data_IF_083291616250
#
_entry.id   IF_083291616250
#
_cell.length_a   1.000
_cell.length_b   1.000
_cell.length_c   1.000
_cell.angle_alpha   90.00
_cell.angle_beta   90.00
_cell.angle_gamma   90.00
#
_symmetry.space_group_name_H-M   'P 1'
#
loop_
_entity.id
_entity.type
_entity.pdbx_description
1 polymer ?
#
# COMPACT_ATOMS: atom_id res chain seq x y z
N UNK A 1 -5.16 83.29 -33.69
CA UNK A 1 -5.41 82.14 -33.57
C UNK A 1 -4.67 81.16 -34.75
N UNK A 2 -3.85 80.58 -33.99
CA UNK A 2 -3.03 79.78 -34.45
C UNK A 2 -3.26 78.14 -33.80
N UNK A 3 -3.74 77.11 -34.44
CA UNK A 3 -3.53 75.53 -33.70
C UNK A 3 -2.21 74.83 -33.46
N UNK A 4 -2.75 74.42 -32.06
CA UNK A 4 -1.44 73.84 -31.48
C UNK A 4 -1.27 72.62 -32.19
N UNK A 5 0.03 72.13 -33.06
CA UNK A 5 0.53 70.59 -33.61
C UNK A 5 0.60 69.94 -32.37
N UNK A 6 -0.54 68.90 -32.44
CA UNK A 6 -0.78 67.88 -31.79
C UNK A 6 0.94 67.04 -32.06
N UNK A 7 1.65 66.70 -31.10
CA UNK A 7 2.63 66.30 -30.87
C UNK A 7 2.21 64.22 -30.31
N UNK A 8 1.87 63.89 -31.00
CA UNK A 8 1.22 61.96 -30.43
C UNK A 8 2.95 61.49 -30.40
N UNK A 9 3.43 60.86 -29.39
CA UNK A 9 5.11 60.24 -30.14
C UNK A 9 4.33 59.13 -31.11
N UNK A 10 5.02 58.79 -32.00
CA UNK A 10 5.05 57.30 -32.98
C UNK A 10 5.56 56.43 -32.26
N UNK A 11 4.57 55.42 -31.04
CA UNK A 11 5.00 54.02 -31.10
C UNK A 11 5.19 53.56 -31.42
N UNK A 12 6.50 52.66 -31.82
CA UNK A 12 6.45 51.66 -32.85
C UNK A 12 6.68 50.61 -32.23
N UNK A 13 5.40 49.91 -32.83
CA UNK A 13 4.98 48.37 -31.97
C UNK A 13 6.16 47.49 -31.79
N UNK A 14 6.68 47.01 -31.02
CA UNK A 14 7.33 45.81 -30.95
C UNK A 14 7.50 44.81 -31.39
N UNK A 15 8.17 44.18 -32.37
CA UNK A 15 7.88 43.05 -33.21
C UNK A 15 7.53 41.85 -32.57
N UNK A 16 6.47 41.08 -32.61
CA UNK A 16 6.33 40.19 -31.46
C UNK A 16 7.09 38.64 -31.65
N UNK A 17 7.83 38.66 -30.65
CA UNK A 17 8.71 37.15 -30.60
C UNK A 17 8.15 36.23 -31.24
N UNK A 18 8.74 35.39 -31.73
CA UNK A 18 8.87 34.44 -33.02
C UNK A 18 7.57 33.49 -31.99
N UNK A 19 7.74 33.00 -30.84
CA UNK A 19 7.19 32.65 -30.16
C UNK A 19 5.25 33.07 -30.06
N UNK A 20 5.27 34.49 -29.96
CA UNK A 20 4.12 35.09 -29.68
C UNK A 20 3.39 34.95 -30.86
N UNK A 21 4.07 34.85 -32.07
CA UNK A 21 3.38 34.62 -33.55
C UNK A 21 2.87 33.68 -33.31
N UNK A 22 3.62 32.39 -33.03
CA UNK A 22 3.16 30.69 -33.03
C UNK A 22 2.06 30.55 -32.34
N UNK A 23 1.79 30.96 -30.73
CA UNK A 23 0.92 31.47 -30.09
C UNK A 23 -0.07 32.16 -30.56
N UNK A 24 -0.60 32.84 -31.14
CA UNK A 24 -1.37 34.11 -31.69
C UNK A 24 -2.10 33.01 -33.31
N UNK A 25 -1.93 32.35 -33.87
CA UNK A 25 -1.89 31.24 -35.02
C UNK A 25 -2.53 29.89 -34.28
N UNK A 26 -1.97 29.71 -33.24
CA UNK A 26 -2.47 28.80 -32.92
C UNK A 26 -3.95 28.77 -31.58
N UNK A 27 -3.89 29.69 -31.07
CA UNK A 27 -5.11 30.64 -30.55
C UNK A 27 -6.37 30.86 -31.24
N UNK A 28 -5.83 31.89 -32.28
CA UNK A 28 -6.66 32.05 -33.49
C UNK A 28 -7.91 30.76 -33.83
N UNK A 29 -6.98 29.99 -33.60
CA UNK A 29 -8.30 28.42 -34.28
C UNK A 29 -9.24 27.80 -33.48
N UNK A 30 -10.37 27.95 -33.52
CA UNK A 30 -10.89 26.92 -32.12
C UNK A 30 -11.18 25.68 -32.33
N UNK A 31 -10.29 24.58 -33.06
CA UNK A 31 -10.37 23.29 -33.75
C UNK A 31 -8.87 22.81 -32.81
N UNK A 32 -7.94 24.01 -32.56
CA UNK A 32 -7.09 23.74 -31.53
C UNK A 32 -6.87 23.79 -30.61
N UNK A 33 -8.25 24.57 -29.70
CA UNK A 33 -8.55 24.75 -28.54
C UNK A 33 -9.06 23.79 -27.69
N UNK A 34 -9.98 22.51 -28.56
CA UNK A 34 -10.45 21.45 -28.26
C UNK A 34 -9.41 20.44 -28.27
N UNK A 35 -8.81 20.77 -29.29
CA UNK A 35 -7.22 19.32 -28.77
C UNK A 35 -6.38 19.46 -28.04
N UNK A 36 -6.02 20.61 -27.89
CA UNK A 36 -4.90 21.36 -26.57
C UNK A 36 -5.41 21.16 -25.48
N UNK A 37 -7.20 21.19 -25.33
CA UNK A 37 -7.51 20.75 -23.91
C UNK A 37 -7.69 19.08 -23.63
N UNK A 38 -7.74 18.50 -24.56
CA UNK A 38 -7.75 17.12 -24.31
C UNK A 38 -6.34 16.84 -24.10
N UNK A 39 -5.00 17.35 -25.11
CA UNK A 39 -3.63 16.83 -24.91
C UNK A 39 -3.72 16.94 -23.25
N UNK A 40 -4.09 18.55 -23.05
CA UNK A 40 -3.48 18.83 -21.63
C UNK A 40 -4.28 17.84 -20.47
N UNK A 41 -5.66 17.69 -21.07
CA UNK A 41 -5.78 16.16 -19.66
C UNK A 41 -5.09 15.18 -19.84
N UNK A 42 -5.05 14.30 -21.20
CA UNK A 42 -3.89 13.63 -21.29
C UNK A 42 -2.52 13.74 -20.00
N UNK A 43 -2.07 14.68 -20.26
CA UNK A 43 -1.00 15.01 -19.47
C UNK A 43 -0.88 14.89 -18.05
N UNK A 44 -2.17 15.65 -17.83
CA UNK A 44 -2.85 15.58 -16.42
C UNK A 44 -2.86 14.54 -15.77
N UNK A 45 -3.37 13.26 -16.48
CA UNK A 45 -3.96 12.11 -16.16
C UNK A 45 -2.97 10.82 -16.11
N UNK A 46 -1.92 11.30 -16.54
CA UNK A 46 -0.53 10.82 -17.05
C UNK A 46 0.45 11.43 -15.62
N UNK A 47 1.07 12.11 -15.71
CA UNK A 47 1.34 12.84 -14.26
C UNK A 47 0.61 12.25 -12.93
N UNK A 48 -0.79 12.09 -13.01
CA UNK A 48 -1.12 11.92 -11.62
C UNK A 48 -1.15 10.27 -11.09
N UNK A 49 -1.35 9.40 -12.36
CA UNK A 49 -0.73 8.18 -12.47
C UNK A 49 0.06 7.96 -12.44
N UNK A 50 1.23 8.51 -12.43
CA UNK A 50 2.83 8.03 -11.88
C UNK A 50 2.85 8.98 -10.67
N UNK A 51 2.15 9.61 -10.10
CA UNK A 51 2.52 10.04 -8.67
C UNK A 51 1.79 9.12 -7.41
N UNK A 52 0.78 8.73 -8.01
CA UNK A 52 0.28 7.38 -7.44
C UNK A 52 1.14 6.36 -7.32
N UNK A 53 1.39 6.26 -8.28
CA UNK A 53 2.66 5.20 -8.21
C UNK A 53 3.75 4.68 -7.02
N UNK A 54 4.27 6.21 -7.28
CA UNK A 54 5.50 6.53 -6.45
C UNK A 54 4.82 6.92 -5.21
N UNK A 55 3.88 7.35 -4.95
CA UNK A 55 3.51 8.00 -3.89
C UNK A 55 2.97 6.39 -3.10
N UNK A 56 2.81 5.54 -3.64
CA UNK A 56 2.19 4.03 -2.98
C UNK A 56 3.55 3.35 -2.73
N UNK A 57 4.46 3.37 -3.54
CA UNK A 57 5.89 3.15 -2.92
C UNK A 57 6.65 3.60 -1.39
N UNK A 58 6.57 5.37 -1.78
CA UNK A 58 7.16 5.81 -1.16
C UNK A 58 6.21 5.83 0.62
N UNK A 59 4.47 5.27 0.64
CA UNK A 59 4.07 5.59 1.17
C UNK A 59 4.27 3.93 2.25
N UNK A 60 3.86 2.77 1.56
CA UNK A 60 4.60 1.31 2.00
C UNK A 60 6.12 1.23 2.47
N UNK A 61 6.80 2.01 2.18
CA UNK A 61 8.94 2.26 2.32
C UNK A 61 8.91 3.14 4.24
N UNK A 62 8.00 4.22 4.07
CA UNK A 62 7.90 4.88 4.95
C UNK A 62 6.96 5.00 6.15
N UNK A 63 5.77 4.68 5.94
CA UNK A 63 4.75 4.83 6.70
C UNK A 63 3.96 3.33 7.18
N UNK A 64 4.87 2.46 6.61
CA UNK A 64 4.43 0.73 6.98
C UNK A 64 5.45 0.41 7.86
N UNK A 65 5.47 -0.45 9.08
CA UNK A 65 6.36 -1.35 9.64
C UNK A 65 5.77 -2.77 9.70
N UNK A 66 6.64 -3.50 9.26
CA UNK A 66 6.42 -5.13 9.11
C UNK A 66 7.79 -5.54 10.16
N UNK A 67 6.49 -6.83 10.75
CA UNK A 67 7.58 -7.74 11.57
C UNK A 67 7.09 -9.13 11.36
N UNK A 68 8.29 -9.76 10.57
CA UNK A 68 8.07 -11.12 10.65
C UNK A 68 8.77 -12.10 11.07
N UNK A 69 7.93 -13.66 11.44
CA UNK A 69 8.72 -14.09 12.43
C UNK A 69 8.33 -15.57 11.41
N UNK A 70 9.32 -16.41 11.21
CA UNK A 70 9.34 -17.88 10.94
C UNK A 70 8.15 -18.86 12.24
N UNK A 71 8.42 -19.51 11.59
CA UNK A 71 7.80 -21.16 12.42
C UNK A 71 9.26 -22.08 13.24
N UNK A 72 10.47 -21.64 12.71
CA UNK A 72 11.44 -21.54 13.38
C UNK A 72 11.99 -20.83 14.50
N UNK A 73 11.27 -19.89 14.77
CA UNK A 73 11.46 -19.13 16.26
C UNK A 73 10.07 -19.90 17.52
N UNK A 74 11.29 -19.64 18.23
CA UNK A 74 10.44 -20.16 19.70
C UNK A 74 8.96 -19.41 19.98
N UNK A 75 9.11 -17.63 19.46
CA UNK A 75 7.97 -17.19 19.80
C UNK A 75 6.93 -17.03 18.75
N UNK A 76 6.80 -18.08 17.52
CA UNK A 76 6.07 -18.20 16.83
C UNK A 76 4.36 -19.00 17.22
N UNK A 77 4.55 -19.66 18.20
CA UNK A 77 3.42 -20.36 18.57
C UNK A 77 2.90 -19.16 19.88
N UNK A 78 3.14 -18.46 20.68
CA UNK A 78 2.75 -17.26 21.30
C UNK A 78 2.24 -16.35 20.42
N UNK A 79 2.51 -15.90 19.71
CA UNK A 79 2.48 -14.71 18.72
C UNK A 79 0.72 -15.40 17.69
N UNK A 80 0.79 -16.69 17.39
CA UNK A 80 -0.78 -16.79 17.03
C UNK A 80 -1.49 -16.83 18.19
N UNK A 81 -1.35 -17.97 19.50
CA UNK A 81 -1.83 -17.48 21.01
C UNK A 81 -2.46 -15.76 20.40
N UNK A 82 -1.60 -14.67 20.42
CA UNK A 82 -1.93 -13.37 20.59
C UNK A 82 -2.88 -13.34 19.89
N UNK A 83 -2.76 -13.35 17.90
CA UNK A 83 -3.54 -13.20 17.32
C UNK A 83 -4.74 -13.59 17.56
N UNK A 84 -4.65 -14.83 17.95
CA UNK A 84 -6.36 -15.93 17.85
C UNK A 84 -6.97 -14.66 19.10
N UNK A 85 -6.64 -14.79 20.16
CA UNK A 85 -7.20 -13.71 21.23
C UNK A 85 -7.39 -12.67 20.52
N UNK A 86 -6.85 -11.60 19.98
CA UNK A 86 -6.99 -10.82 19.01
C UNK A 86 -7.93 -10.47 18.35
N UNK A 87 -8.08 -11.42 17.23
CA UNK A 87 -8.55 -11.13 16.21
C UNK A 87 -10.08 -12.74 16.13
N UNK A 88 -10.73 -12.54 17.22
CA UNK A 88 -11.19 -13.97 17.59
C UNK A 88 -12.45 -13.56 16.34
N UNK A 89 -12.89 -12.03 16.29
CA UNK A 89 -13.96 -11.78 16.08
C UNK A 89 -13.75 -10.92 14.72
N UNK A 90 -12.87 -10.98 13.87
CA UNK A 90 -12.20 -10.22 12.46
C UNK A 90 -11.88 -11.36 11.46
N UNK A 91 -11.18 -12.28 12.30
CA UNK A 91 -10.65 -13.49 11.39
C UNK A 91 -11.55 -14.11 10.43
N UNK A 92 -11.17 -14.18 9.47
CA UNK A 92 -12.02 -14.74 8.08
C UNK A 92 -12.20 -15.99 7.68
N UNK A 93 -10.60 -16.51 8.04
CA UNK A 93 -10.06 -17.66 7.51
C UNK A 93 -9.26 -18.35 8.46
N UNK A 94 -10.34 -19.45 9.13
CA UNK A 94 -9.97 -20.14 10.47
C UNK A 94 -9.07 -21.86 9.92
N UNK A 95 -7.93 -22.48 10.53
CA UNK A 95 -7.30 -23.54 10.80
C UNK A 95 -7.59 -23.70 12.05
N UNK A 96 -7.77 -25.45 12.03
CA UNK A 96 -8.19 -25.90 13.61
C UNK A 96 -7.07 -26.63 13.98
N UNK A 97 -6.40 -26.93 14.65
CA UNK A 97 -5.15 -27.46 15.31
C UNK A 97 -5.77 -28.43 16.16
N UNK A 98 -5.30 -29.72 15.87
CA UNK A 98 -6.18 -31.04 17.06
C UNK A 98 -5.19 -31.48 17.67
N UNK A 99 -5.33 -31.37 18.76
CA UNK A 99 -4.40 -31.97 19.99
C UNK A 99 -4.93 -33.04 20.78
N UNK A 100 -4.23 -34.36 20.53
CA UNK A 100 -5.25 -35.76 20.54
C UNK A 100 -4.43 -36.32 21.81
N UNK A 101 -5.22 -36.36 22.91
CA UNK A 101 -4.20 -36.86 24.44
C UNK A 101 -4.50 -38.17 24.54
N UNK A 102 -4.19 -39.61 24.41
CA UNK A 102 -4.25 -40.77 24.68
C UNK A 102 -3.73 -41.11 26.31
N UNK A 103 -4.77 -41.21 27.12
CA UNK A 103 -4.14 -41.91 28.95
C UNK A 103 -3.87 -42.87 28.69
N UNK A 104 -3.10 -43.49 29.67
CA UNK A 104 -2.64 -44.65 29.49
C UNK A 104 -3.79 -45.37 29.70
N UNK A 105 -5.21 -45.51 30.67
CA UNK A 105 -6.11 -46.10 30.32
C UNK A 105 -7.26 -46.88 29.29
N UNK A 106 -6.23 -46.24 27.53
CA UNK A 106 -7.03 -46.10 26.54
C UNK A 106 -7.92 -45.09 26.20
N UNK A 107 -8.42 -44.36 27.63
CA UNK A 107 -9.29 -42.81 27.15
C UNK A 107 -8.60 -42.07 26.22
N UNK A 108 -9.14 -41.40 24.87
CA UNK A 108 -8.59 -40.52 23.93
C UNK A 108 -9.95 -39.22 24.30
N UNK A 109 -8.96 -38.21 24.79
CA UNK A 109 -9.24 -36.61 24.68
C UNK A 109 -8.92 -36.48 23.33
N UNK A 110 -9.54 -35.50 22.84
CA UNK A 110 -9.78 -34.73 21.50
C UNK A 110 -9.72 -32.85 22.01
N UNK A 111 -8.92 -32.35 21.81
CA UNK A 111 -8.87 -31.04 22.11
C UNK A 111 -8.84 -30.02 20.83
N UNK A 112 -9.95 -29.09 20.20
CA UNK A 112 -10.00 -28.32 19.14
C UNK A 112 -9.52 -26.93 19.38
N UNK A 113 -8.39 -26.22 18.89
CA UNK A 113 -8.00 -24.59 19.19
C UNK A 113 -8.30 -24.36 17.63
N UNK A 114 -8.95 -23.46 17.61
CA UNK A 114 -9.01 -22.42 16.45
C UNK A 114 -8.08 -21.63 16.01
N UNK A 115 -7.25 -21.18 14.78
CA UNK A 115 -6.04 -20.35 14.78
C UNK A 115 -6.62 -19.87 13.68
N UNK A 116 -5.95 -18.42 12.90
CA UNK A 116 -6.03 -18.17 11.63
C UNK A 116 -5.28 -18.33 10.73
N UNK A 117 -6.09 -18.97 9.61
CA UNK A 117 -5.80 -20.03 8.59
C UNK A 117 -4.84 -19.05 7.62
N UNK A 118 -4.02 -19.56 7.03
CA UNK A 118 -3.08 -19.10 6.02
C UNK A 118 -4.04 -17.91 4.72
N UNK A 119 -3.25 -17.24 4.77
CA UNK A 119 -3.88 -15.68 4.02
C UNK A 119 -4.06 -14.47 4.80
N UNK A 120 -4.75 -13.71 4.69
CA UNK A 120 -4.66 -11.80 5.23
C UNK A 120 -6.02 -11.77 6.53
N UNK A 121 -5.19 -11.22 7.36
CA UNK A 121 -6.36 -11.09 8.36
C UNK A 121 -5.98 -9.95 9.04
N UNK A 122 -6.49 -9.00 9.36
CA UNK A 122 -7.17 -7.77 9.50
C UNK A 122 -7.57 -7.90 11.14
N UNK A 123 -6.91 -7.26 11.92
CA UNK A 123 -7.36 -6.90 13.54
C UNK A 123 -6.71 -5.42 13.91
N UNK A 124 -7.59 -4.68 15.20
CA UNK A 124 -7.12 -3.69 15.74
C UNK A 124 -7.00 -3.84 16.87
N UNK A 125 -5.56 -2.91 17.28
CA UNK A 125 -5.12 -2.62 18.58
C UNK A 125 -4.57 -1.46 19.25
N UNK A 126 -5.16 -1.37 20.25
CA UNK A 126 -4.74 0.57 20.24
C UNK A 126 -4.72 1.41 19.59
N UNK A 127 -6.31 1.19 18.97
CA UNK A 127 -7.00 1.95 17.86
C UNK A 127 -5.75 1.90 16.50
N UNK A 128 -5.34 1.36 16.08
CA UNK A 128 -4.20 0.90 14.91
C UNK A 128 -4.87 -0.54 14.27
N UNK A 129 -4.81 -0.21 12.78
CA UNK A 129 -5.03 -1.48 12.05
C UNK A 129 -3.56 -2.13 12.30
N UNK A 130 -3.87 -3.80 12.19
CA UNK A 130 -2.77 -4.74 11.91
C UNK A 130 -2.93 -5.52 11.26
N UNK A 131 -2.09 -5.74 10.30
CA UNK A 131 -2.93 -6.52 8.92
C UNK A 131 -1.69 -7.81 9.49
N UNK A 132 -2.09 -9.09 9.33
CA UNK A 132 -1.62 -10.26 9.37
C UNK A 132 -1.43 -10.81 7.92
N UNK A 133 -0.18 -11.24 7.63
CA UNK A 133 0.01 -12.58 6.90
C UNK A 133 0.15 -13.48 6.98
N UNK A 134 -0.03 -14.65 7.01
CA UNK A 134 0.26 -15.89 7.05
C UNK A 134 0.40 -16.99 5.79
N UNK A 135 1.64 -16.89 5.73
CA UNK A 135 2.17 -17.67 3.92
C UNK A 135 3.13 -19.23 4.52
N UNK A 136 2.46 -20.37 3.86
CA UNK A 136 3.14 -21.32 3.94
C UNK A 136 3.76 -21.26 2.65
N UNK A 137 5.11 -21.50 2.47
CA UNK A 137 6.47 -21.58 1.50
C UNK A 137 6.41 -22.86 0.85
N UNK A 138 6.28 -23.18 -0.15
CA UNK A 138 6.02 -24.40 -0.96
C UNK A 138 7.61 -25.40 -0.84
N UNK A 139 8.59 -24.93 0.32
CA UNK A 139 9.74 -25.41 0.82
C UNK A 139 9.52 -26.13 2.33
N UNK A 140 9.96 -27.27 2.13
CA UNK A 140 9.87 -27.99 3.01
C UNK A 140 10.78 -27.97 4.12
N UNK A 141 10.66 -27.78 5.51
CA UNK A 141 12.31 -27.78 6.41
C UNK A 141 12.33 -29.07 7.33
N UNK A 142 13.02 -30.08 6.71
CA UNK A 142 13.18 -31.00 7.60
C UNK A 142 13.73 -30.53 8.84
N UNK A 143 13.45 -30.94 9.84
CA UNK A 143 14.12 -30.80 11.46
C UNK A 143 13.90 -32.54 12.11
N UNK A 144 14.74 -32.82 12.08
CA UNK A 144 15.40 -34.44 12.07
C UNK A 144 13.66 -34.87 11.20
N UNK A 145 13.19 -35.99 12.26
CA UNK A 145 11.76 -36.97 11.52
C UNK A 145 11.07 -36.54 11.22
N UNK A 146 10.80 -34.87 11.33
CA UNK A 146 9.17 -33.77 11.13
C UNK A 146 9.84 -33.14 9.92
N UNK A 147 8.81 -33.33 9.23
CA UNK A 147 8.52 -32.84 7.87
C UNK A 147 7.41 -31.68 8.05
N UNK A 148 7.84 -30.40 8.42
CA UNK A 148 6.91 -29.22 8.55
C UNK A 148 7.28 -28.05 7.46
N UNK A 149 6.36 -27.67 6.66
CA UNK A 149 6.71 -27.07 5.75
C UNK A 149 6.82 -25.24 6.33
N UNK A 150 7.67 -24.49 5.86
CA UNK A 150 8.11 -23.36 6.15
C UNK A 150 6.77 -22.33 6.24
N UNK A 151 6.74 -22.08 7.25
CA UNK A 151 5.27 -21.08 7.88
C UNK A 151 6.22 -19.50 8.00
N UNK A 152 5.67 -18.55 7.60
CA UNK A 152 6.21 -17.30 8.36
C UNK A 152 4.39 -16.45 8.45
N UNK A 153 4.58 -15.84 9.53
CA UNK A 153 3.72 -14.94 9.84
C UNK A 153 4.67 -13.05 9.60
N UNK A 154 3.59 -12.76 8.77
CA UNK A 154 4.11 -10.98 8.95
C UNK A 154 2.86 -10.13 9.04
N UNK A 155 3.20 -9.28 10.11
CA UNK A 155 2.30 -8.35 10.78
C UNK A 155 2.51 -7.03 10.09
N UNK A 156 2.15 -6.14 9.99
CA UNK A 156 1.97 -5.05 8.91
C UNK A 156 1.27 -4.15 9.81
N UNK A 157 1.84 -2.84 10.42
CA UNK A 157 0.77 -1.63 11.22
C UNK A 157 0.94 -0.18 10.37
N UNK A 158 0.76 0.69 10.16
CA UNK A 158 0.96 1.64 10.05
C UNK A 158 1.67 2.10 11.37
N UNK A 159 2.84 3.02 10.68
CA UNK A 159 3.26 3.51 12.11
C UNK A 159 4.87 3.82 11.02
N UNK A 160 5.73 5.24 12.05
CA UNK A 160 6.84 5.69 11.36
C UNK A 160 7.91 4.93 12.38
N UNK A 161 6.95 4.60 13.42
CA UNK A 161 8.30 4.40 14.72
C UNK A 161 7.78 3.27 15.29
N UNK A 162 8.64 2.04 15.46
CA UNK A 162 8.56 0.81 16.22
C UNK A 162 8.74 0.84 17.74
N UNK A 163 7.56 1.51 18.62
CA UNK A 163 7.54 1.49 20.07
C UNK A 163 8.76 0.91 20.69
N UNK A 164 9.96 -0.14 20.46
CA UNK A 164 10.01 -0.73 21.48
C UNK A 164 10.70 -0.31 22.81
N UNK A 165 9.33 -0.79 23.42
CA UNK A 165 9.65 -0.30 25.22
C UNK A 165 9.27 -1.60 25.94
#
# INVERSE_FOLDING_TARGET
MKEPLNTEPFVEPLQPSRFHKVYSYLSSNPYFGAGAGLAGLGVCLSITRKLIVISNTIFRRRFLISLQISNEDPAYPWLLDYINRNSARQTRQISVHTLISQAESGRTITNFTYLPGHGMHYFTYNYRWIQVERQREKQVIQKGNYRTPFETVTLTTLGIFASLS
#
